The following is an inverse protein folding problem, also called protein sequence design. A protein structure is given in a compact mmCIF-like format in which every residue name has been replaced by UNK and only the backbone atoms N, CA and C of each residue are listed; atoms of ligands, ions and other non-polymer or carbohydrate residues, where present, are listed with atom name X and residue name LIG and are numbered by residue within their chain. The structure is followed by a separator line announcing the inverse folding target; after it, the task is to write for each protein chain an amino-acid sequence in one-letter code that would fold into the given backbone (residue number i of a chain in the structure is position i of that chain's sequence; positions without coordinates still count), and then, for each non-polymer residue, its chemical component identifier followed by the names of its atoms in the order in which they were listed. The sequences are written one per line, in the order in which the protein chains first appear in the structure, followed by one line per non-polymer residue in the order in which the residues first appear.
data_IF_113553227426
#
_entry.id   IF_113553227426
#
_cell.length_a   1.000
_cell.length_b   1.000
_cell.length_c   1.000
_cell.angle_alpha   90.00
_cell.angle_beta   90.00
_cell.angle_gamma   90.00
#
_symmetry.space_group_name_H-M   'P 1'
#
loop_
_entity.id
_entity.type
_entity.pdbx_description
1 polymer ?
#
# COMPACT_ATOMS: atom_id res chain seq x y z
N UNK A 1 -72.10 19.75 -19.70
CA UNK A 1 -71.04 20.29 -19.62
C UNK A 1 -70.03 18.95 -19.45
N UNK A 2 -68.85 18.72 -20.06
CA UNK A 2 -68.02 17.45 -20.00
C UNK A 2 -66.93 17.88 -18.64
N UNK A 3 -66.56 16.89 -18.67
CA UNK A 3 -65.04 16.64 -17.51
C UNK A 3 -65.50 15.90 -15.84
N UNK A 4 -64.62 14.40 -15.95
CA UNK A 4 -63.90 13.73 -16.31
C UNK A 4 -62.89 13.86 -14.65
N UNK A 5 -62.70 12.70 -14.13
CA UNK A 5 -61.67 12.66 -14.01
C UNK A 5 -61.24 11.90 -12.95
N UNK A 6 -61.26 10.54 -12.57
CA UNK A 6 -60.24 9.34 -11.51
C UNK A 6 -59.51 9.93 -10.70
N UNK A 7 -59.84 10.00 -9.39
CA UNK A 7 -59.14 10.36 -8.16
C UNK A 7 -58.22 9.13 -7.46
N UNK A 8 -57.39 8.62 -8.88
CA UNK A 8 -56.63 7.56 -8.20
C UNK A 8 -55.03 8.03 -7.88
N UNK A 9 -54.60 7.53 -6.54
CA UNK A 9 -52.94 7.14 -6.43
C UNK A 9 -53.10 8.43 -5.77
N UNK A 10 -53.08 8.19 -4.38
CA UNK A 10 -52.91 8.77 -3.13
C UNK A 10 -51.61 7.04 -2.71
N UNK A 11 -51.00 7.08 -3.17
CA UNK A 11 -50.07 5.67 -2.48
C UNK A 11 -48.53 5.93 -2.83
N UNK A 12 -47.57 6.53 -1.75
CA UNK A 12 -46.31 6.21 -1.80
C UNK A 12 -45.45 6.05 -2.41
N UNK A 13 -44.90 6.77 -3.04
CA UNK A 13 -43.59 6.70 -3.14
C UNK A 13 -42.55 6.61 -1.73
N UNK A 14 -42.05 5.64 -1.58
CA UNK A 14 -40.87 5.75 -0.36
C UNK A 14 -39.85 5.09 -1.17
N UNK A 15 -39.03 6.71 -1.24
CA UNK A 15 -37.36 6.98 -0.86
C UNK A 15 -36.99 5.33 -1.61
N UNK A 16 -36.92 4.81 -2.61
CA UNK A 16 -36.06 4.02 -2.65
C UNK A 16 -34.41 4.21 -3.67
N UNK A 17 -33.78 5.19 -2.91
CA UNK A 17 -32.45 5.40 -2.00
C UNK A 17 -31.74 4.69 -1.51
N UNK A 18 -31.71 3.05 -2.22
CA UNK A 18 -30.71 2.03 -1.43
C UNK A 18 -29.45 2.42 -2.28
N UNK A 19 -29.02 3.54 -1.52
CA UNK A 19 -27.72 4.44 -1.70
C UNK A 19 -26.54 2.72 -2.02
N UNK A 20 -26.15 2.87 -3.32
CA UNK A 20 -25.13 1.59 -3.40
C UNK A 20 -23.38 2.33 -2.51
N UNK A 21 -23.74 2.20 -1.23
CA UNK A 21 -22.84 2.49 -0.42
C UNK A 21 -21.76 1.58 -0.78
N UNK A 22 -20.81 1.62 -1.46
CA UNK A 22 -19.67 0.65 -1.42
C UNK A 22 -19.03 0.26 -0.12
N UNK A 23 -19.46 -0.85 0.79
CA UNK A 23 -18.45 -0.57 1.91
C UNK A 23 -17.02 -0.58 1.83
N UNK A 24 -16.47 0.44 2.14
CA UNK A 24 -15.15 0.78 2.26
C UNK A 24 -14.50 -0.71 2.85
N UNK A 25 -13.72 -0.81 2.24
CA UNK A 25 -12.93 -2.28 2.53
C UNK A 25 -12.12 -1.75 3.80
N UNK A 26 -12.02 -2.41 4.30
CA UNK A 26 -11.56 -2.73 5.43
C UNK A 26 -9.70 -2.79 5.60
N UNK A 27 -9.42 -2.34 6.55
CA UNK A 27 -7.70 -2.62 6.02
C UNK A 27 -7.10 -3.54 6.17
N UNK A 28 -7.53 -4.70 6.62
CA UNK A 28 -7.32 -6.00 6.16
C UNK A 28 -8.23 -6.82 4.84
N UNK A 29 -8.83 -6.13 4.97
CA UNK A 29 -9.17 -6.83 3.09
C UNK A 29 -8.66 -6.11 2.23
N UNK A 30 -7.18 -5.70 2.47
CA UNK A 30 -6.18 -5.02 1.09
C UNK A 30 -4.93 -6.37 1.21
N UNK A 31 -4.57 -6.16 0.03
CA UNK A 31 -3.26 -6.83 0.09
C UNK A 31 -2.14 -6.96 0.96
N UNK A 32 -1.37 -5.66 1.62
CA UNK A 32 -0.84 -5.83 2.61
C UNK A 32 -1.83 -5.08 3.50
N UNK A 33 -1.54 -4.94 4.52
CA UNK A 33 -2.00 -4.78 6.50
C UNK A 33 -1.40 -4.66 7.45
N UNK A 34 -1.19 -3.77 8.26
CA UNK A 34 -0.36 -3.74 9.50
C UNK A 34 -0.74 -2.40 10.55
N UNK A 35 -0.14 -2.43 11.83
CA UNK A 35 -0.27 -0.85 11.98
C UNK A 35 1.11 0.39 12.02
N UNK A 36 0.06 1.25 11.54
CA UNK A 36 1.13 2.61 11.33
C UNK A 36 1.26 3.22 13.22
N UNK A 37 2.21 2.78 13.75
CA UNK A 37 2.62 3.66 15.00
C UNK A 37 2.82 5.24 15.14
N UNK A 38 2.32 5.28 16.66
CA UNK A 38 2.63 6.82 16.77
C UNK A 38 0.98 7.81 16.25
N UNK A 39 -0.25 7.65 16.95
CA UNK A 39 -1.00 8.07 16.52
C UNK A 39 -1.12 9.78 16.70
N UNK A 40 -0.30 10.17 17.41
CA UNK A 40 -0.53 12.04 17.45
C UNK A 40 0.29 12.66 15.92
N UNK A 41 1.25 11.89 15.18
CA UNK A 41 1.69 12.29 14.21
C UNK A 41 0.89 12.26 12.87
N UNK A 42 -0.04 11.27 13.11
CA UNK A 42 -0.60 11.34 11.84
C UNK A 42 -2.49 11.63 11.88
N UNK A 43 -2.77 12.94 10.85
CA UNK A 43 -3.92 13.41 10.90
C UNK A 43 -4.52 12.84 9.59
N UNK A 44 -4.14 12.29 8.50
CA UNK A 44 -4.40 11.74 7.39
C UNK A 44 -3.17 10.84 6.72
N UNK A 45 -3.08 10.07 6.70
CA UNK A 45 -1.42 9.38 6.11
C UNK A 45 -2.18 8.94 4.75
N UNK A 46 -0.99 8.90 4.40
CA UNK A 46 -1.40 8.35 2.78
C UNK A 46 0.40 7.40 2.79
N UNK A 47 -0.39 6.29 1.98
CA UNK A 47 0.46 5.23 1.81
C UNK A 47 1.43 5.57 0.04
N UNK A 48 2.64 5.58 -0.21
CA UNK A 48 3.47 5.07 -1.01
C UNK A 48 4.25 4.20 -1.39
N UNK A 49 4.54 3.46 -2.65
CA UNK A 49 5.06 2.27 -2.98
C UNK A 49 6.11 2.70 -3.34
N UNK A 50 7.35 2.95 -2.82
CA UNK A 50 8.54 3.64 -3.27
C UNK A 50 9.58 2.27 -3.37
N UNK A 51 10.45 2.60 -4.78
CA UNK A 51 11.31 1.62 -4.60
C UNK A 51 12.67 1.06 -5.48
N UNK A 52 13.04 0.79 -6.44
CA UNK A 52 14.37 0.77 -7.35
C UNK A 52 13.82 -0.40 -8.61
N UNK A 53 13.44 -0.17 -9.35
CA UNK A 53 13.76 -1.01 -10.86
C UNK A 53 14.81 -1.57 -10.64
N UNK A 54 15.53 -3.19 -11.25
CA UNK A 54 16.62 -3.48 -11.44
C UNK A 54 16.64 -3.57 -13.44
N UNK A 55 17.91 -2.45 -13.82
CA UNK A 55 19.05 -2.75 -12.95
C UNK A 55 18.62 -1.06 -12.00
N UNK A 56 18.66 -0.21 -11.94
CA UNK A 56 18.20 1.11 -10.87
C UNK A 56 17.24 2.46 -11.58
N UNK A 57 15.87 1.71 -11.50
CA UNK A 57 14.67 2.55 -12.14
C UNK A 57 14.07 3.21 -10.68
N UNK A 58 14.45 4.39 -10.03
CA UNK A 58 13.63 4.70 -9.07
C UNK A 58 12.34 4.63 -9.21
N UNK A 59 11.42 4.44 -8.70
CA UNK A 59 9.70 4.43 -8.71
C UNK A 59 9.32 5.38 -7.19
N UNK A 60 7.85 5.48 -7.53
CA UNK A 60 7.34 6.41 -6.15
C UNK A 60 5.89 6.21 -6.95
N UNK A 61 4.47 5.30 -6.11
CA UNK A 61 3.85 5.35 -7.00
C UNK A 61 3.32 5.62 -5.51
N UNK A 62 2.03 6.70 -5.15
CA UNK A 62 1.18 7.25 -4.59
C UNK A 62 -0.15 6.86 -4.74
N UNK A 63 -1.10 7.29 -4.81
CA UNK A 63 -2.81 7.37 -4.75
C UNK A 63 -3.01 5.70 -5.11
N UNK A 64 -2.31 4.87 -3.81
CA UNK A 64 -2.93 3.65 -3.81
C UNK A 64 -4.22 3.60 -3.66
N UNK A 65 -5.06 2.20 -3.77
CA UNK A 65 -6.31 1.76 -2.57
C UNK A 65 -5.63 1.98 -1.48
N UNK A 66 -6.21 2.01 -0.06
CA UNK A 66 -5.71 2.22 0.90
C UNK A 66 -7.17 2.62 2.06
N UNK A 67 -6.65 2.03 3.18
CA UNK A 67 -8.21 2.51 4.49
C UNK A 67 -7.32 2.55 5.68
N UNK A 68 -7.56 3.25 6.55
CA UNK A 68 -7.06 3.00 7.77
C UNK A 68 -8.43 3.29 8.69
N UNK A 69 -8.19 3.04 9.92
CA UNK A 69 -8.84 2.76 11.28
C UNK A 69 -7.79 2.43 12.27
N UNK A 70 -9.02 3.19 13.06
CA UNK A 70 -8.26 3.49 14.57
C UNK A 70 -7.42 2.45 15.41
N UNK A 71 -6.29 2.67 15.99
CA UNK A 71 -6.01 1.54 16.83
C UNK A 71 -5.05 1.60 17.94
N UNK A 72 -5.10 0.83 18.97
CA UNK A 72 -4.70 1.59 20.30
C UNK A 72 -2.86 1.45 19.87
N UNK A 73 -2.46 2.93 20.18
CA UNK A 73 -0.95 3.14 19.65
C UNK A 73 -0.57 3.48 18.44
N UNK A 74 -1.19 3.48 17.59
CA UNK A 74 -1.71 3.79 16.22
C UNK A 74 -2.79 3.89 15.18
N UNK A 75 -2.75 3.58 13.88
CA UNK A 75 -3.84 3.01 12.49
C UNK A 75 -3.32 1.63 12.36
N UNK A 76 -4.49 1.41 12.15
CA UNK A 76 -4.70 0.24 11.53
C UNK A 76 -4.75 0.12 10.31
N UNK A 77 -3.61 -0.16 9.23
CA UNK A 77 -3.78 -0.01 7.43
C UNK A 77 -4.02 -0.76 6.90
N UNK A 78 -4.61 -0.54 5.24
CA UNK A 78 -4.20 -1.59 4.42
C UNK A 78 -3.96 -0.85 3.17
N UNK A 79 -3.18 -1.49 2.06
CA UNK A 79 -2.82 -1.05 1.13
C UNK A 79 -3.02 -2.15 0.05
N UNK A 80 -3.46 -1.93 -1.36
CA UNK A 80 -3.56 -2.65 -2.46
C UNK A 80 -2.47 -2.66 -3.07
N UNK A 81 -1.76 -3.52 -3.41
CA UNK A 81 -0.29 -3.58 -3.92
C UNK A 81 -1.11 -3.57 -5.65
N UNK A 82 0.19 -3.21 -6.67
CA UNK A 82 -0.28 -2.99 -8.31
C UNK A 82 -0.18 -4.50 -8.72
N UNK A 83 -1.00 -5.03 -9.37
CA UNK A 83 -1.22 -6.40 -9.78
C UNK A 83 0.36 -6.90 -10.67
N UNK A 84 0.73 -5.62 -11.31
CA UNK A 84 2.18 -5.28 -12.14
C UNK A 84 2.80 -3.81 -11.85
N UNK A 85 3.50 -4.04 -10.78
CA UNK A 85 4.52 -2.94 -10.81
C UNK A 85 5.02 -2.40 -12.17
N UNK A 86 5.47 -1.13 -12.35
CA UNK A 86 5.69 -0.66 -13.72
C UNK A 86 7.43 -1.07 -13.94
N UNK A 87 7.98 -1.79 -13.23
CA UNK A 87 9.63 -2.34 -13.29
C UNK A 87 9.45 -3.53 -12.15
N UNK A 88 9.98 -4.80 -12.85
CA UNK A 88 10.85 -5.86 -11.71
C UNK A 88 11.58 -4.95 -10.65
N UNK A 89 11.66 -5.88 -9.68
CA UNK A 89 12.73 -4.79 -8.58
C UNK A 89 11.99 -4.40 -7.04
N UNK A 90 12.57 -4.03 -6.71
CA UNK A 90 13.10 -3.82 -4.98
C UNK A 90 11.47 -3.04 -4.19
N UNK A 91 11.14 -2.72 -3.86
CA UNK A 91 9.68 -1.93 -2.92
C UNK A 91 9.99 -1.50 -1.65
N UNK A 92 9.11 -0.33 -1.08
CA UNK A 92 9.21 -0.86 0.13
C UNK A 92 7.57 0.32 0.42
N UNK A 93 6.68 0.11 1.17
CA UNK A 93 5.51 0.56 1.24
C UNK A 93 5.77 1.66 2.23
N UNK A 94 5.81 2.99 2.13
CA UNK A 94 6.09 4.20 3.62
C UNK A 94 4.50 4.83 3.84
N UNK A 95 4.77 5.41 4.62
CA UNK A 95 3.85 6.15 5.06
C UNK A 95 4.52 7.36 5.44
N UNK A 96 3.50 8.47 4.71
CA UNK A 96 3.86 10.00 4.40
C UNK A 96 2.10 10.56 4.79
N UNK A 97 2.96 12.23 5.95
CA UNK A 97 1.67 12.78 5.60
C UNK A 97 1.61 14.18 4.46
N UNK A 98 1.16 13.39 3.44
CA UNK A 98 0.62 14.52 2.04
C UNK A 98 0.79 16.04 2.78
N UNK A 99 1.76 16.46 2.43
CA UNK A 99 1.88 17.97 3.00
C UNK A 99 1.36 18.69 1.94
N UNK A 100 1.85 18.72 0.51
CA UNK A 100 1.79 19.65 -0.73
C UNK A 100 0.56 18.82 -1.51
N UNK A 101 -0.18 17.93 -0.92
CA UNK A 101 -1.42 17.34 -1.70
C UNK A 101 -1.48 16.62 -3.34
N UNK A 102 -0.02 16.49 -3.51
CA UNK A 102 0.07 15.77 -4.63
C UNK A 102 -0.32 14.25 -4.68
N UNK A 103 -0.65 13.80 -3.44
CA UNK A 103 -0.71 12.24 -3.78
C UNK A 103 0.65 11.00 -4.15
N UNK A 104 1.87 12.13 -3.93
CA UNK A 104 2.78 11.04 -4.14
C UNK A 104 3.45 11.63 -2.90
N UNK A 105 4.67 10.95 -2.48
CA UNK A 105 5.46 10.93 -1.29
C UNK A 105 6.35 12.18 -1.97
N UNK A 106 6.69 13.19 -1.64
CA UNK A 106 7.49 14.31 -1.94
C UNK A 106 9.21 14.06 -1.00
N UNK A 107 10.12 14.12 -1.32
CA UNK A 107 11.31 14.10 -1.33
C UNK A 107 11.23 15.50 0.34
N UNK A 108 11.61 15.44 1.55
CA UNK A 108 11.40 16.18 3.03
C UNK A 108 10.39 16.11 3.68
N UNK A 109 8.98 15.18 2.94
CA UNK A 109 8.09 15.06 4.21
C UNK A 109 7.79 14.06 4.75
N UNK A 110 7.38 13.92 5.98
CA UNK A 110 7.45 13.22 7.06
C UNK A 110 7.08 12.00 6.63
N UNK A 111 7.82 10.81 6.76
CA UNK A 111 7.71 9.66 6.64
C UNK A 111 7.55 8.34 7.08
N UNK A 112 6.87 7.40 7.51
CA UNK A 112 7.87 6.04 8.27
C UNK A 112 7.85 4.78 7.66
N UNK A 113 8.33 4.14 8.18
CA UNK A 113 8.85 2.71 7.15
C UNK A 113 9.43 1.64 8.35
N UNK A 114 9.36 0.22 7.41
CA UNK A 114 9.76 -0.57 8.33
C UNK A 114 11.47 -0.88 8.08
N UNK A 115 11.78 -2.38 7.95
CA UNK A 115 12.23 -2.84 7.28
C UNK A 115 12.30 -4.35 7.00
N UNK A 116 10.89 -4.31 5.87
CA UNK A 116 10.54 -5.32 4.99
C UNK A 116 10.46 -4.52 3.52
N UNK A 117 11.01 -5.57 3.15
CA UNK A 117 11.29 -4.70 1.35
C UNK A 117 9.75 -5.96 0.37
N UNK A 118 9.22 -5.51 -0.46
CA UNK A 118 8.22 -5.94 -1.02
C UNK A 118 9.61 -6.32 -2.45
N UNK A 119 9.25 -7.25 -3.41
CA UNK A 119 10.15 -7.70 -4.12
C UNK A 119 9.04 -8.37 -5.41
N UNK A 120 9.03 -7.56 -6.19
CA UNK A 120 7.99 -8.04 -7.45
C UNK A 120 8.87 -8.91 -8.51
N UNK A 121 8.82 -9.74 -9.24
CA UNK A 121 9.46 -10.65 -10.33
C UNK A 121 8.50 -11.17 -11.14
N UNK A 122 8.45 -11.20 -12.41
CA UNK A 122 7.81 -11.28 -13.43
C UNK A 122 7.64 -12.86 -13.76
N UNK A 123 8.94 -13.42 -13.67
CA UNK A 123 8.80 -15.02 -13.55
C UNK A 123 9.38 -15.70 -12.42
N UNK A 124 9.81 -15.28 -11.28
CA UNK A 124 10.65 -15.58 -10.20
C UNK A 124 12.29 -16.02 -10.14
N UNK A 125 13.15 -16.60 -9.94
CA UNK A 125 14.15 -16.85 -9.77
C UNK A 125 14.93 -16.22 -9.16
N UNK A 126 16.65 -16.40 -9.40
CA UNK A 126 17.36 -15.27 -8.72
C UNK A 126 17.70 -14.00 -9.40
N UNK A 127 17.39 -13.01 -8.33
CA UNK A 127 17.66 -11.76 -7.59
C UNK A 127 19.20 -11.49 -7.54
N UNK A 128 20.10 -11.01 -8.61
CA UNK A 128 21.20 -10.51 -7.36
C UNK A 128 21.05 -9.13 -6.55
N UNK A 129 22.32 -9.16 -6.09
CA UNK A 129 22.41 -7.94 -5.25
C UNK A 129 21.99 -7.02 -5.61
N UNK A 130 20.98 -6.16 -4.83
CA UNK A 130 20.90 -4.68 -5.42
C UNK A 130 21.18 -3.84 -4.29
N UNK A 131 21.63 -2.40 -4.71
CA UNK A 131 21.79 -1.46 -3.78
C UNK A 131 20.86 -0.43 -4.01
N UNK A 132 20.24 0.39 -3.33
CA UNK A 132 19.11 1.14 -3.21
C UNK A 132 19.52 2.28 -4.07
N UNK A 133 18.93 3.23 -4.55
CA UNK A 133 19.19 4.43 -5.15
C UNK A 133 19.56 5.03 -3.90
N UNK A 134 20.36 6.43 -3.97
CA UNK A 134 20.80 7.61 -3.63
C UNK A 134 19.27 8.54 -3.12
N UNK A 135 18.90 7.96 -4.56
CA UNK A 135 17.94 9.30 -4.22
C UNK A 135 16.11 8.24 -3.18
N UNK A 136 16.64 7.76 -3.04
CA UNK A 136 15.85 6.67 -1.96
C UNK A 136 15.99 7.45 -0.83
N UNK A 137 15.62 8.56 0.32
CA UNK A 137 16.36 9.24 1.65
C UNK A 137 16.60 8.75 2.92
N UNK A 138 16.46 7.31 2.91
CA UNK A 138 16.33 6.52 4.02
C UNK A 138 17.44 5.25 3.58
N UNK A 139 17.74 5.45 2.17
CA UNK A 139 18.49 4.37 2.26
C UNK A 139 20.30 4.62 1.62
N UNK A 140 20.71 5.97 1.77
CA UNK A 140 21.90 6.83 1.60
C UNK A 140 22.87 5.69 0.59
N UNK A 141 23.05 5.00 -0.07
CA UNK A 141 23.73 4.23 -1.21
C UNK A 141 23.94 3.07 -0.76
N UNK A 142 23.67 2.74 0.75
CA UNK A 142 23.68 1.07 1.72
C UNK A 142 23.38 0.19 0.70
N UNK A 143 24.12 -1.24 1.57
CA UNK A 143 23.02 -2.62 0.18
C UNK A 143 21.92 -3.11 0.72
N UNK A 144 21.49 -2.87 -0.37
CA UNK A 144 19.79 -2.90 0.15
C UNK A 144 19.41 -4.09 0.63
N UNK A 145 19.98 -5.31 -0.15
CA UNK A 145 19.32 -6.77 -0.08
C UNK A 145 20.50 -7.09 -0.65
N UNK A 146 20.80 -8.32 -0.20
CA UNK A 146 21.71 -9.29 -0.79
C UNK A 146 20.91 -10.33 -1.88
N UNK A 147 21.54 -10.96 -2.31
CA UNK A 147 21.27 -12.15 -3.77
C UNK A 147 20.44 -12.64 -2.95
N UNK A 148 19.32 -13.47 -3.92
CA UNK A 148 18.45 -14.29 -3.25
C UNK A 148 17.46 -14.29 -4.42
N UNK A 149 16.72 -16.02 -3.99
CA UNK A 149 15.90 -16.48 -4.07
C UNK A 149 14.36 -16.03 -3.82
N UNK A 150 13.92 -15.42 -5.14
CA UNK A 150 12.44 -14.94 -5.10
C UNK A 150 11.42 -16.36 -6.57
N UNK A 151 9.88 -16.03 -5.86
CA UNK A 151 8.69 -16.72 -6.77
C UNK A 151 8.79 -15.61 -7.60
N UNK A 152 7.66 -16.19 -8.63
CA UNK A 152 6.85 -15.47 -9.41
C UNK A 152 5.66 -14.51 -8.82
N UNK A 153 5.79 -12.89 -8.67
CA UNK A 153 4.76 -12.20 -8.61
C UNK A 153 5.15 -11.73 -7.13
N UNK A 154 4.91 -10.87 -5.91
CA UNK A 154 5.45 -10.31 -5.10
C UNK A 154 5.57 -11.11 -3.96
N UNK A 155 6.83 -10.78 -3.50
CA UNK A 155 7.65 -11.54 -2.37
C UNK A 155 7.92 -10.35 -1.10
N UNK A 156 8.16 -10.86 0.21
CA UNK A 156 8.55 -10.17 0.91
C UNK A 156 9.49 -11.01 1.58
N UNK A 157 10.29 -9.97 1.88
CA UNK A 157 11.86 -10.15 2.52
C UNK A 157 11.98 -9.42 3.91
N UNK A 158 11.62 -10.24 5.02
CA UNK A 158 11.99 -9.65 6.26
C UNK A 158 13.57 -9.66 6.34
N UNK A 159 14.64 -8.10 6.74
CA UNK A 159 15.92 -8.27 7.11
C UNK A 159 16.06 -8.56 8.58
N UNK A 160 15.08 -8.69 9.28
CA UNK A 160 15.13 -9.07 10.65
C UNK A 160 15.60 -10.77 10.67
N UNK A 161 15.23 -11.30 9.56
CA UNK A 161 15.19 -13.02 9.49
C UNK A 161 16.36 -13.14 8.50
N UNK A 162 16.92 -14.04 8.81
CA UNK A 162 17.99 -14.73 7.95
C UNK A 162 17.50 -14.92 6.91
N UNK A 163 18.15 -14.84 5.33
CA UNK A 163 18.12 -15.82 4.38
C UNK A 163 17.52 -16.83 4.14
N UNK A 164 16.53 -17.81 3.44
CA UNK A 164 16.86 -19.48 3.27
C UNK A 164 14.93 -19.49 2.67
N UNK A 165 14.92 -20.66 2.51
CA UNK A 165 13.68 -21.45 2.21
C UNK A 165 12.17 -20.49 2.54
N UNK A 166 12.15 -19.81 3.60
CA UNK A 166 11.07 -18.57 3.75
C UNK A 166 11.25 -17.67 4.28
N UNK A 167 12.26 -16.89 3.85
CA UNK A 167 12.73 -15.51 3.65
C UNK A 167 13.76 -15.57 2.58
N UNK A 168 13.48 -14.37 1.42
CA UNK A 168 12.04 -13.90 0.78
C UNK A 168 10.58 -15.26 1.11
N UNK A 169 9.66 -15.12 0.89
CA UNK A 169 8.50 -15.68 0.96
C UNK A 169 7.58 -15.15 0.10
N UNK A 170 7.02 -15.73 -1.04
CA UNK A 170 5.75 -15.45 -1.86
C UNK A 170 4.48 -14.51 -1.02
N UNK A 171 4.67 -13.59 -1.76
CA UNK A 171 3.78 -12.33 -0.57
C UNK A 171 2.35 -11.79 -1.60
N UNK A 172 1.21 -13.15 -1.63
CA UNK A 172 -0.23 -12.60 -2.23
C UNK A 172 -0.87 -12.02 -1.25
N UNK A 173 -0.97 -11.71 0.13
CA UNK A 173 -1.24 -11.12 1.30
C UNK A 173 -0.50 -10.98 2.19
N UNK A 174 0.26 -10.18 2.81
CA UNK A 174 0.76 -9.69 3.66
C UNK A 174 0.22 -8.71 4.93
N UNK A 175 0.71 -9.48 6.21
CA UNK A 175 -0.34 -8.91 7.26
C UNK A 175 0.66 -8.53 8.50
N UNK A 176 0.58 -7.88 9.39
CA UNK A 176 1.84 -7.87 10.53
C UNK A 176 3.23 -6.67 9.74
N UNK A 177 2.80 -5.34 8.41
CA UNK A 177 3.40 -4.76 7.88
C UNK A 177 3.29 -3.73 8.61
N UNK A 178 4.45 -3.68 9.85
CA UNK A 178 4.06 -2.67 11.19
C UNK A 178 5.08 -1.97 10.66
N UNK A 179 4.67 -0.31 10.57
CA UNK A 179 5.03 0.80 10.42
C UNK A 179 5.35 1.51 11.28
N UNK A 180 6.47 2.32 11.41
CA UNK A 180 7.35 3.06 12.35
C UNK A 180 8.39 4.08 12.07
N UNK A 181 8.38 5.08 12.42
CA UNK A 181 9.33 6.35 12.59
C UNK A 181 10.86 6.02 12.66
#
# INVERSE_FOLDING_TARGET
MKRSLSGLALVALPLALTACARTATPPEGHDLSGILAGTSAWSAPRFALVGTGIPNIFTNRGNLSQSTAPATGGLNFGVDLPVLPDVAGVYQVVAYNDTDGSGTYTIGEPFARNRQWLIFSPAGGDIPAVSLPEQLPWAGGEEALPAMKVSRGWNLYDRSQPLGTANPRPAAKVTGYDISR
#
